data_IF_293115507689
#
_entry.id   IF_293115507689
#
_cell.length_a   1.000
_cell.length_b   1.000
_cell.length_c   1.000
_cell.angle_alpha   90.00
_cell.angle_beta   90.00
_cell.angle_gamma   90.00
#
_symmetry.space_group_name_H-M   'P 1'
#
loop_
_entity.id
_entity.type
_entity.pdbx_description
1 polymer ?
#
# COMPACT_ATOMS: atom_id res chain seq x y z
N UNK A 1 -48.81 14.98 32.89
CA UNK A 1 -47.82 14.72 31.96
C UNK A 1 -46.61 13.91 32.12
N UNK A 2 -46.26 12.54 31.86
CA UNK A 2 -45.06 11.62 32.94
C UNK A 2 -43.97 12.46 32.11
N UNK A 3 -42.90 12.49 32.37
CA UNK A 3 -41.62 12.66 31.81
C UNK A 3 -41.05 11.54 32.11
N UNK A 4 -40.78 11.10 30.41
CA UNK A 4 -39.55 9.50 30.40
C UNK A 4 -38.57 9.50 30.38
N UNK A 5 -37.77 9.23 31.45
CA UNK A 5 -36.35 8.96 31.09
C UNK A 5 -35.92 7.73 30.45
N UNK A 6 -35.16 8.50 29.47
CA UNK A 6 -34.68 7.61 28.40
C UNK A 6 -32.83 7.72 29.45
N UNK A 7 -32.84 6.33 29.89
CA UNK A 7 -31.35 5.66 29.84
C UNK A 7 -30.11 5.37 28.61
N UNK A 8 -29.59 6.65 28.75
CA UNK A 8 -27.78 6.08 27.84
C UNK A 8 -27.78 4.58 27.97
N UNK A 9 -27.31 4.15 26.85
CA UNK A 9 -26.77 2.85 26.60
C UNK A 9 -25.23 3.22 27.53
N UNK A 10 -24.70 2.16 27.55
CA UNK A 10 -23.44 2.06 27.44
C UNK A 10 -22.06 2.40 26.43
N UNK A 11 -21.43 2.91 26.66
CA UNK A 11 -20.23 3.57 25.45
C UNK A 11 -19.49 1.88 25.40
N UNK A 12 -19.10 1.83 24.71
CA UNK A 12 -17.86 0.78 24.47
C UNK A 12 -16.69 1.16 25.36
N UNK A 13 -16.30 0.33 25.67
CA UNK A 13 -15.33 1.10 27.11
C UNK A 13 -13.88 0.66 26.24
N UNK A 14 -13.23 2.11 26.60
CA UNK A 14 -11.80 2.45 25.97
C UNK A 14 -11.25 1.38 26.82
N UNK A 15 -10.01 0.63 26.29
CA UNK A 15 -9.13 -0.39 26.74
C UNK A 15 -7.78 0.75 27.08
N UNK A 16 -8.49 0.35 28.53
CA UNK A 16 -6.97 0.89 29.44
C UNK A 16 -5.77 0.27 28.22
N UNK A 17 -4.80 0.49 28.40
CA UNK A 17 -3.19 0.45 27.97
C UNK A 17 -2.14 0.31 29.70
N UNK A 18 -2.59 -1.08 29.72
CA UNK A 18 -1.78 -1.50 30.74
C UNK A 18 -0.75 -2.01 30.42
N UNK A 19 0.56 -0.99 30.95
CA UNK A 19 1.86 -1.60 30.73
C UNK A 19 2.18 -2.50 31.94
N UNK A 20 2.35 -4.15 31.46
CA UNK A 20 2.66 -4.77 32.27
C UNK A 20 3.67 -5.54 31.64
N UNK A 21 5.27 -5.11 32.00
CA UNK A 21 6.27 -5.62 31.54
C UNK A 21 6.20 -7.07 32.02
N UNK A 22 5.98 -8.05 31.26
CA UNK A 22 6.38 -9.66 31.48
C UNK A 22 7.07 -10.16 30.34
N UNK A 23 8.68 -10.43 30.15
CA UNK A 23 9.60 -10.79 29.54
C UNK A 23 9.02 -12.56 28.98
N UNK A 24 8.47 -12.76 27.99
CA UNK A 24 8.76 -13.91 27.66
C UNK A 24 9.88 -13.81 26.37
N UNK A 25 10.97 -14.54 26.43
CA UNK A 25 11.86 -15.13 26.08
C UNK A 25 11.21 -16.00 25.02
N UNK A 26 10.79 -15.24 24.05
CA UNK A 26 9.98 -16.08 22.58
C UNK A 26 11.85 -15.96 21.72
N UNK A 27 12.30 -16.87 21.65
CA UNK A 27 13.67 -17.40 20.70
C UNK A 27 13.37 -15.90 19.31
N UNK A 28 13.55 -14.70 18.91
CA UNK A 28 12.69 -14.26 17.71
C UNK A 28 13.32 -14.95 16.90
N UNK A 29 12.11 -15.91 15.94
CA UNK A 29 12.56 -16.02 14.41
C UNK A 29 12.90 -14.67 13.84
N UNK A 30 14.45 -15.69 13.26
CA UNK A 30 15.00 -14.16 12.56
C UNK A 30 14.09 -14.21 11.16
N UNK A 31 12.76 -12.82 11.26
CA UNK A 31 11.97 -13.87 10.15
C UNK A 31 12.13 -12.09 9.03
N UNK A 32 13.44 -12.41 8.23
CA UNK A 32 13.94 -12.03 7.36
C UNK A 32 13.98 -12.81 6.02
N UNK A 33 12.86 -12.80 5.07
CA UNK A 33 12.57 -13.94 4.44
C UNK A 33 13.48 -13.43 2.99
N UNK A 34 14.12 -13.97 2.10
CA UNK A 34 14.76 -13.24 0.91
C UNK A 34 13.76 -13.19 0.24
N UNK A 35 14.09 -12.36 -0.43
CA UNK A 35 12.85 -11.49 -1.27
C UNK A 35 13.40 -11.02 -2.97
N UNK A 36 12.56 -11.60 -3.92
CA UNK A 36 12.46 -11.56 -4.83
C UNK A 36 12.04 -10.08 -5.51
N UNK A 37 11.92 -9.80 -6.04
CA UNK A 37 11.70 -7.92 -6.79
C UNK A 37 11.09 -8.49 -8.39
N UNK A 38 9.20 -8.63 -8.80
CA UNK A 38 9.28 -8.04 -9.78
C UNK A 38 8.72 -7.41 -10.12
N UNK A 39 9.28 -6.28 -11.17
CA UNK A 39 10.24 -5.95 -11.90
C UNK A 39 10.78 -5.14 -11.35
N UNK A 40 12.22 -5.64 -10.66
CA UNK A 40 13.08 -4.57 -10.47
C UNK A 40 13.90 -3.38 -11.79
N UNK A 41 13.18 -3.61 -12.98
CA UNK A 41 13.50 -2.47 -14.03
C UNK A 41 12.55 -1.14 -14.03
N UNK A 42 11.94 -1.42 -13.41
CA UNK A 42 10.58 -0.01 -13.40
C UNK A 42 10.93 0.37 -11.82
N UNK A 43 10.88 1.80 -11.87
CA UNK A 43 10.88 2.70 -10.97
C UNK A 43 10.60 2.35 -9.39
N UNK A 44 9.56 1.78 -9.04
CA UNK A 44 8.95 1.09 -8.02
C UNK A 44 9.74 0.26 -7.61
N UNK A 45 9.73 -1.30 -8.51
CA UNK A 45 10.57 -2.25 -8.34
C UNK A 45 12.13 -1.44 -7.70
N UNK A 46 12.65 -1.08 -8.61
CA UNK A 46 13.88 -0.56 -8.19
C UNK A 46 14.30 0.00 -7.26
N UNK A 47 13.50 0.69 -6.46
CA UNK A 47 13.44 1.48 -5.35
C UNK A 47 12.72 0.58 -4.19
N UNK A 48 12.01 -0.48 -4.33
CA UNK A 48 11.50 -1.23 -3.47
C UNK A 48 12.64 -2.59 -2.89
N UNK A 49 13.69 -2.50 -3.85
CA UNK A 49 14.88 -3.48 -3.70
C UNK A 49 15.87 -2.56 -3.03
N UNK A 50 16.39 -1.75 -3.51
CA UNK A 50 16.71 -0.77 -2.41
C UNK A 50 16.68 -0.85 -1.21
N UNK A 51 15.11 -1.06 -0.88
CA UNK A 51 14.58 -0.95 0.26
C UNK A 51 14.64 -1.79 1.61
N UNK A 52 14.81 -3.32 0.66
CA UNK A 52 14.98 -5.20 0.92
C UNK A 52 16.31 -4.70 1.31
N UNK A 53 17.52 -4.24 0.43
CA UNK A 53 18.74 -4.00 1.13
C UNK A 53 18.96 -3.57 1.87
N UNK A 54 18.35 -2.11 2.21
CA UNK A 54 18.39 -1.31 3.62
C UNK A 54 17.91 -1.78 3.96
N UNK A 55 16.92 -2.92 4.56
CA UNK A 55 16.10 -2.91 5.80
C UNK A 55 17.34 -4.22 6.40
N UNK A 56 18.10 -4.94 5.47
CA UNK A 56 19.04 -6.00 6.06
C UNK A 56 18.28 -7.24 5.76
N UNK A 57 17.37 -7.06 4.44
CA UNK A 57 16.53 -8.35 3.91
C UNK A 57 17.62 -8.79 2.86
N UNK A 58 17.71 -10.42 2.62
CA UNK A 58 18.13 -10.54 1.18
C UNK A 58 17.56 -10.25 -0.05
N UNK A 59 17.97 -9.48 -0.84
CA UNK A 59 17.35 -9.64 -1.99
C UNK A 59 18.38 -10.66 -3.05
N UNK A 60 17.08 -11.38 -3.57
CA UNK A 60 17.46 -12.59 -4.61
C UNK A 60 18.04 -12.08 -5.77
N UNK A 61 18.94 -12.46 -6.48
CA UNK A 61 19.55 -11.75 -7.71
C UNK A 61 18.26 -11.91 -8.94
N UNK A 62 17.39 -12.36 -9.19
CA UNK A 62 16.32 -12.65 -10.11
C UNK A 62 15.55 -11.54 -10.57
N UNK A 63 15.00 -11.27 -11.29
CA UNK A 63 13.68 -10.31 -11.72
C UNK A 63 13.21 -10.93 -12.86
N UNK A 64 11.73 -11.35 -12.69
CA UNK A 64 11.06 -11.20 -13.85
C UNK A 64 11.07 -10.29 -14.91
N UNK A 65 10.67 -10.46 -15.75
CA UNK A 65 10.55 -9.06 -16.84
C UNK A 65 9.58 -9.44 -18.09
N UNK A 66 8.85 -8.34 -18.33
CA UNK A 66 7.73 -8.31 -19.67
C UNK A 66 8.85 -8.74 -20.68
N UNK A 67 10.27 -8.64 -21.05
CA UNK A 67 11.09 -8.30 -22.09
C UNK A 67 11.16 -9.69 -22.42
N UNK A 68 10.97 -9.82 -23.70
CA UNK A 68 11.17 -10.52 -24.76
C UNK A 68 12.64 -11.12 -25.24
N UNK A 69 13.59 -12.28 -25.64
CA UNK A 69 14.40 -12.59 -25.92
C UNK A 69 15.58 -11.59 -26.44
N UNK A 70 14.66 -11.29 -27.38
CA UNK A 70 15.66 -9.92 -28.64
C UNK A 70 15.80 -8.95 -27.68
N UNK A 71 15.89 -8.26 -26.72
CA UNK A 71 16.24 -6.95 -26.21
C UNK A 71 17.42 -7.66 -25.41
N UNK A 72 18.92 -7.44 -26.01
CA UNK A 72 20.01 -7.40 -24.91
C UNK A 72 19.76 -6.29 -23.76
N UNK A 73 19.22 -6.42 -22.53
CA UNK A 73 19.40 -6.25 -21.10
C UNK A 73 20.55 -6.38 -20.67
N UNK A 74 21.56 -5.77 -20.43
CA UNK A 74 22.53 -6.52 -19.60
C UNK A 74 21.98 -6.36 -17.94
N UNK A 75 22.23 -7.51 -16.97
CA UNK A 75 21.84 -7.35 -15.43
C UNK A 75 22.39 -5.78 -15.24
N UNK A 76 20.97 -5.45 -13.94
CA UNK A 76 21.07 -4.70 -13.35
C UNK A 76 21.58 -4.42 -11.58
N UNK A 77 22.25 -3.39 -11.50
CA UNK A 77 22.63 -3.41 -9.91
C UNK A 77 21.78 -2.95 -9.21
N UNK A 78 21.75 -3.18 -8.25
CA UNK A 78 21.00 -2.58 -7.01
C UNK A 78 21.61 -3.04 -5.73
N UNK A 79 22.06 -1.68 -5.63
CA UNK A 79 22.96 -1.26 -4.18
C UNK A 79 24.11 -2.40 -4.18
N UNK A 80 24.79 -2.34 -5.19
CA UNK A 80 26.13 -3.18 -5.67
C UNK A 80 25.40 -4.86 -5.97
N UNK A 81 24.73 -5.19 -5.89
CA UNK A 81 24.22 -6.41 -6.42
C UNK A 81 23.59 -6.98 -7.57
N UNK A 82 24.44 -7.35 -8.63
CA UNK A 82 24.36 -7.78 -9.55
C UNK A 82 22.20 -8.67 -9.99
N UNK A 83 21.40 -8.24 -10.58
CA UNK A 83 20.18 -8.87 -10.33
C UNK A 83 19.98 -8.81 -12.40
N UNK A 84 19.80 -10.94 -12.46
CA UNK A 84 19.87 -11.32 -13.60
C UNK A 84 17.85 -10.71 -13.73
N UNK A 85 18.49 -10.42 -15.07
CA UNK A 85 16.79 -10.11 -16.36
C UNK A 85 15.81 -11.78 -16.49
N UNK A 86 15.05 -12.33 -15.76
CA UNK A 86 14.51 -13.66 -16.43
C UNK A 86 13.58 -12.78 -17.29
N UNK A 87 13.19 -13.24 -19.12
CA UNK A 87 12.28 -13.14 -19.65
C UNK A 87 10.95 -14.17 -19.42
N UNK A 88 9.52 -13.76 -19.61
CA UNK A 88 8.64 -14.93 -19.32
C UNK A 88 8.84 -16.25 -19.95
N UNK A 89 9.54 -16.35 -21.33
CA UNK A 89 9.98 -17.90 -21.71
C UNK A 89 10.93 -18.38 -20.56
N UNK A 90 11.49 -18.37 -19.67
CA UNK A 90 12.55 -19.14 -18.50
C UNK A 90 12.37 -18.52 -17.49
N UNK A 91 10.84 -18.09 -16.93
CA UNK A 91 10.45 -17.94 -16.02
C UNK A 91 10.01 -18.98 -14.88
N UNK A 92 9.70 -20.07 -15.67
CA UNK A 92 9.46 -21.22 -14.64
C UNK A 92 11.08 -21.53 -14.39
N UNK A 93 11.85 -22.07 -15.21
CA UNK A 93 12.99 -22.33 -14.77
C UNK A 93 13.64 -21.43 -13.60
N UNK A 94 13.81 -20.27 -13.73
CA UNK A 94 14.37 -19.25 -12.94
C UNK A 94 13.63 -19.50 -11.45
N UNK A 95 12.30 -19.97 -11.70
CA UNK A 95 11.48 -19.95 -9.99
C UNK A 95 11.96 -21.21 -9.71
N UNK A 96 12.30 -22.52 -10.30
CA UNK A 96 12.99 -23.76 -9.74
C UNK A 96 13.68 -23.37 -8.95
N UNK A 97 15.07 -22.72 -9.92
CA UNK A 97 15.87 -22.88 -9.69
C UNK A 97 16.13 -21.63 -8.02
N UNK A 98 15.36 -20.51 -8.09
CA UNK A 98 15.16 -19.44 -6.97
C UNK A 98 14.66 -20.19 -6.11
N UNK A 99 13.83 -20.82 -5.80
CA UNK A 99 13.15 -21.61 -4.84
C UNK A 99 14.25 -22.52 -4.32
N UNK A 100 14.87 -23.37 -4.86
CA UNK A 100 15.66 -24.53 -4.66
C UNK A 100 16.66 -23.55 -3.76
N UNK A 101 17.23 -22.27 -4.08
CA UNK A 101 18.64 -21.50 -3.55
C UNK A 101 18.36 -20.62 -2.48
N UNK A 102 16.71 -20.38 -2.23
CA UNK A 102 16.35 -19.07 -1.79
C UNK A 102 14.86 -19.86 -0.49
N UNK A 103 15.20 -21.12 0.42
CA UNK A 103 14.32 -21.31 1.10
C UNK A 103 13.64 -20.14 1.79
N UNK A 104 12.04 -19.97 2.19
CA UNK A 104 11.57 -18.74 2.79
C UNK A 104 11.05 -17.67 1.70
N UNK A 105 11.51 -17.75 0.54
CA UNK A 105 11.35 -17.02 -0.59
C UNK A 105 9.95 -16.37 -0.46
N UNK A 106 9.77 -14.82 -0.66
CA UNK A 106 8.83 -13.70 -0.93
C UNK A 106 8.93 -13.35 -1.97
N UNK A 107 7.94 -12.92 -3.11
CA UNK A 107 8.06 -11.92 -4.08
C UNK A 107 7.36 -10.76 -4.07
N UNK A 108 7.70 -10.18 -4.74
CA UNK A 108 7.26 -8.42 -4.54
C UNK A 108 6.92 -8.34 -5.69
N UNK A 109 5.77 -8.23 -6.21
CA UNK A 109 5.29 -7.70 -7.49
C UNK A 109 4.65 -6.39 -7.56
N UNK A 110 5.56 -5.47 -8.50
CA UNK A 110 5.62 -4.35 -9.19
C UNK A 110 5.76 -4.36 -10.68
N UNK A 111 5.16 -4.81 -11.08
CA UNK A 111 4.94 -5.03 -13.04
C UNK A 111 3.83 -3.75 -13.40
N UNK A 112 3.22 -4.64 -14.38
CA UNK A 112 2.09 -3.87 -14.95
C UNK A 112 0.55 -4.46 -14.72
N UNK A 113 -0.35 -3.70 -15.19
CA UNK A 113 -1.91 -3.80 -14.88
C UNK A 113 -2.25 -5.03 -15.65
N UNK A 114 -1.64 -5.64 -16.58
CA UNK A 114 -2.18 -6.51 -17.71
C UNK A 114 -0.99 -7.48 -17.43
N UNK A 115 -0.54 -7.80 -16.48
CA UNK A 115 0.48 -8.63 -15.82
C UNK A 115 -0.15 -9.44 -14.55
N UNK A 116 -0.73 -8.78 -13.83
CA UNK A 116 -1.09 -9.06 -12.33
C UNK A 116 -1.90 -10.09 -12.09
N UNK A 117 -2.68 -10.62 -13.13
CA UNK A 117 -3.35 -11.80 -12.94
C UNK A 117 -3.07 -13.01 -13.27
N UNK A 118 -2.32 -13.05 -14.52
CA UNK A 118 -1.01 -14.52 -14.83
C UNK A 118 -0.03 -14.40 -13.92
N UNK A 119 0.83 -13.20 -13.28
CA UNK A 119 1.78 -13.25 -12.05
C UNK A 119 1.53 -13.82 -10.93
N UNK A 120 0.17 -13.72 -10.70
CA UNK A 120 -0.62 -13.98 -9.13
C UNK A 120 -0.99 -15.63 -9.31
N UNK A 121 -1.23 -16.03 -10.31
CA UNK A 121 -1.65 -17.35 -10.80
C UNK A 121 -0.49 -18.07 -10.92
N UNK A 122 0.82 -17.73 -11.06
CA UNK A 122 2.58 -18.27 -11.50
C UNK A 122 2.58 -18.30 -9.91
N UNK A 123 2.70 -17.37 -9.22
CA UNK A 123 3.09 -17.33 -7.79
C UNK A 123 2.18 -18.43 -6.86
N UNK A 124 0.85 -18.53 -7.02
CA UNK A 124 0.75 -19.67 -6.71
C UNK A 124 0.53 -20.97 -7.06
N UNK A 125 0.57 -21.11 -8.21
CA UNK A 125 0.99 -22.44 -8.71
C UNK A 125 2.22 -22.70 -8.05
N UNK A 126 3.34 -22.36 -8.66
CA UNK A 126 4.42 -21.94 -7.44
C UNK A 126 5.04 -22.59 -6.05
N UNK A 127 3.17 -22.09 -5.27
CA UNK A 127 3.26 -22.30 -3.74
C UNK A 127 4.60 -20.46 -3.23
N UNK A 128 4.17 -19.97 -3.67
CA UNK A 128 5.94 -18.25 -3.07
C UNK A 128 4.54 -17.82 -2.74
N UNK A 129 4.29 -17.46 -1.27
CA UNK A 129 4.19 -16.37 -1.24
C UNK A 129 4.66 -14.68 -1.74
N UNK A 130 3.40 -13.98 -1.65
CA UNK A 130 3.69 -12.75 -2.76
C UNK A 130 3.14 -11.79 -1.62
N UNK A 131 3.67 -10.46 -2.39
CA UNK A 131 3.18 -8.88 -1.77
C UNK A 131 2.96 -8.24 -3.26
N UNK A 132 1.82 -8.17 -3.66
CA UNK A 132 1.06 -7.53 -4.73
C UNK A 132 0.63 -6.01 -4.94
N UNK A 133 1.63 -5.25 -5.37
CA UNK A 133 1.57 -3.60 -4.81
C UNK A 133 1.36 -3.45 -6.79
N UNK A 134 1.39 -4.27 -7.47
CA UNK A 134 0.67 -3.80 -9.33
C UNK A 134 -0.13 -3.10 -8.77
N UNK A 135 -1.11 -2.30 -9.77
CA UNK A 135 -2.63 -1.18 -9.70
C UNK A 135 -3.19 -2.33 -11.10
N UNK A 136 -4.39 -1.85 -10.78
CA UNK A 136 -4.85 -3.16 -11.66
C UNK A 136 -5.07 -3.62 -11.59
N UNK A 137 -5.63 -5.09 -12.85
CA UNK A 137 -6.00 -6.17 -12.52
C UNK A 137 -7.21 -6.26 -11.98
N UNK A 138 -7.71 -7.77 -12.48
CA UNK A 138 -8.68 -8.15 -11.35
C UNK A 138 -8.58 -8.68 -9.94
N UNK A 139 -8.47 -7.93 -9.09
CA UNK A 139 -7.92 -8.09 -7.39
C UNK A 139 -8.86 -9.39 -6.97
N UNK A 140 -10.15 -9.85 -7.03
CA UNK A 140 -10.38 -10.79 -6.65
C UNK A 140 -10.24 -11.77 -7.50
N UNK A 141 -9.81 -12.29 -8.26
CA UNK A 141 -9.10 -13.17 -9.33
C UNK A 141 -7.50 -13.41 -8.80
N UNK A 142 -6.98 -12.42 -8.01
CA UNK A 142 -5.84 -12.43 -7.20
C UNK A 142 -5.56 -13.09 -6.34
N UNK A 143 -6.55 -12.48 -5.27
CA UNK A 143 -6.99 -13.24 -4.06
C UNK A 143 -7.53 -14.44 -3.79
N UNK A 144 -8.26 -14.88 -4.88
CA UNK A 144 -8.74 -16.43 -5.09
C UNK A 144 -7.66 -17.26 -5.13
N UNK A 145 -7.39 -16.48 -6.59
CA UNK A 145 -5.69 -17.43 -7.03
C UNK A 145 -5.02 -17.69 -5.73
N UNK A 146 -4.66 -16.62 -4.75
CA UNK A 146 -3.76 -17.08 -3.35
C UNK A 146 -4.49 -18.28 -2.94
N UNK A 147 -5.64 -17.65 -1.82
CA UNK A 147 -6.35 -18.58 -1.51
C UNK A 147 -6.07 -20.05 -1.81
N UNK A 148 -6.82 -20.60 -3.12
CA UNK A 148 -7.16 -21.79 -3.68
C UNK A 148 -5.77 -22.18 -3.68
N UNK A 149 -4.34 -21.84 -3.55
CA UNK A 149 -3.39 -22.24 -3.28
C UNK A 149 -3.18 -22.62 -2.19
N UNK A 150 -3.37 -21.58 -1.05
CA UNK A 150 -3.50 -22.17 0.35
C UNK A 150 -2.35 -20.90 0.43
N UNK A 151 -1.63 -20.24 -0.94
CA UNK A 151 -0.17 -19.44 -0.74
C UNK A 151 -0.51 -18.08 0.48
N UNK A 152 0.45 -17.87 1.27
CA UNK A 152 0.21 -16.36 1.73
C UNK A 152 0.34 -15.17 0.61
N UNK A 153 -0.30 -14.03 0.76
CA UNK A 153 -0.49 -13.04 0.01
C UNK A 153 -0.72 -11.91 0.73
N UNK A 154 0.22 -11.01 0.44
CA UNK A 154 -0.53 -9.11 0.88
C UNK A 154 -0.77 -8.57 -0.93
N UNK A 155 -2.32 -8.04 -0.81
CA UNK A 155 -2.98 -7.29 -1.85
C UNK A 155 -3.22 -6.12 -1.55
N UNK A 156 -2.66 -5.20 -2.08
CA UNK A 156 -2.61 -3.79 -1.59
C UNK A 156 -2.29 -3.20 -3.03
N UNK A 157 -3.83 -2.22 -2.93
CA UNK A 157 -3.31 -1.16 -4.19
C UNK A 157 -2.54 -0.27 -3.88
N UNK A 158 -1.96 0.23 -2.61
CA UNK A 158 -1.83 1.36 -1.67
C UNK A 158 -1.00 0.86 -1.07
N UNK A 159 0.53 1.13 -1.28
CA UNK A 159 1.75 0.81 -0.24
C UNK A 159 2.25 1.75 0.67
N UNK A 160 1.79 2.85 0.80
CA UNK A 160 2.09 4.11 1.66
C UNK A 160 1.30 3.61 3.11
N UNK A 161 1.47 2.80 3.79
CA UNK A 161 0.81 2.54 4.83
C UNK A 161 0.36 3.69 5.65
N UNK A 162 1.44 4.60 5.94
CA UNK A 162 0.42 6.05 6.64
C UNK A 162 -0.30 6.61 5.85
N UNK A 163 -0.52 6.79 4.45
CA UNK A 163 -1.42 7.35 3.96
C UNK A 163 -3.08 6.23 4.28
N UNK A 164 -2.52 4.97 4.02
CA UNK A 164 -3.56 3.86 4.30
C UNK A 164 -4.13 4.19 5.94
N UNK A 165 -3.17 4.04 6.58
CA UNK A 165 -3.94 4.67 7.94
C UNK A 165 -4.67 5.80 8.01
N UNK A 166 -4.07 6.85 7.46
CA UNK A 166 -5.37 8.10 7.15
C UNK A 166 -6.24 8.15 6.73
N UNK A 167 -6.66 7.25 5.58
CA UNK A 167 -8.01 6.37 4.89
C UNK A 167 -8.99 6.20 5.85
N UNK A 168 -7.92 4.75 6.26
CA UNK A 168 -9.11 4.23 7.84
C UNK A 168 -9.25 5.14 8.83
N UNK A 169 -8.32 6.23 9.05
CA UNK A 169 -9.01 7.25 10.45
C UNK A 169 -10.02 7.94 9.83
N UNK A 170 -10.02 8.16 8.51
CA UNK A 170 -11.50 9.08 8.09
C UNK A 170 -12.54 8.21 8.41
N UNK A 171 -12.25 6.93 7.57
CA UNK A 171 -13.65 6.18 7.58
C UNK A 171 -14.17 5.66 8.86
N UNK A 172 -13.18 5.78 9.84
CA UNK A 172 -13.97 5.11 11.09
C UNK A 172 -14.48 5.91 11.70
N UNK A 173 -14.01 7.25 11.42
CA UNK A 173 -14.68 8.57 12.05
C UNK A 173 -15.76 8.83 11.29
N UNK A 174 -16.25 8.57 9.94
CA UNK A 174 -17.61 8.85 9.04
C UNK A 174 -18.07 7.43 9.67
N UNK A 175 -18.10 6.34 9.85
CA UNK A 175 -18.80 5.56 10.74
C UNK A 175 -19.46 5.74 11.74
N UNK A 176 -18.13 6.21 12.65
CA UNK A 176 -18.84 6.73 14.35
C UNK A 176 -19.63 8.13 14.46
N UNK A 177 -19.51 8.81 13.38
CA UNK A 177 -19.94 10.52 13.51
C UNK A 177 -20.61 10.54 12.15
N UNK A 178 -21.94 10.01 11.71
CA UNK A 178 -22.15 10.16 10.47
C UNK A 178 -22.75 12.01 10.46
N UNK A 179 -23.02 12.58 9.45
CA UNK A 179 -23.27 13.52 9.50
C UNK A 179 -22.77 15.30 10.49
N UNK A 180 -21.72 14.92 10.98
CA UNK A 180 -20.81 15.85 12.18
C UNK A 180 -20.69 16.84 11.34
N UNK A 181 -20.19 17.13 9.87
CA UNK A 181 -19.99 18.00 9.19
C UNK A 181 -21.03 19.13 8.13
N UNK A 182 -21.92 18.22 8.57
CA UNK A 182 -23.43 18.78 8.21
C UNK A 182 -23.51 20.33 7.61
N UNK A 183 -23.79 21.08 6.72
CA UNK A 183 -23.70 22.04 6.44
C UNK A 183 -21.92 22.92 6.37
N UNK A 184 -20.76 22.13 6.69
CA UNK A 184 -19.67 22.59 5.93
C UNK A 184 -19.25 22.52 4.19
N UNK A 185 -19.29 23.27 3.56
CA UNK A 185 -18.57 23.20 2.86
C UNK A 185 -17.13 22.38 2.22
N UNK A 186 -16.69 21.58 1.61
CA UNK A 186 -16.03 21.27 1.36
C UNK A 186 -14.69 21.67 -0.37
N UNK A 187 -13.40 22.02 -0.24
CA UNK A 187 -12.40 22.17 -1.26
C UNK A 187 -11.54 20.94 -0.83
N UNK A 188 -11.25 20.72 -2.20
CA UNK A 188 -10.13 19.13 -2.72
C UNK A 188 -8.96 19.68 -3.53
N UNK A 189 -8.15 19.44 -3.46
CA UNK A 189 -6.87 20.21 -4.18
C UNK A 189 -5.69 18.63 -4.62
N UNK A 190 -5.29 17.98 -5.21
CA UNK A 190 -4.73 16.89 -5.63
C UNK A 190 -3.79 17.24 -6.62
N UNK A 191 -2.21 17.14 -6.19
CA UNK A 191 -0.98 17.29 -7.08
C UNK A 191 -0.68 15.67 -7.51
N UNK A 192 -0.13 15.31 -9.13
CA UNK A 192 0.55 14.29 -9.14
C UNK A 192 0.97 14.37 -10.71
N UNK A 193 1.74 13.66 -11.16
CA UNK A 193 2.65 14.18 -12.64
C UNK A 193 1.57 14.24 -13.45
N UNK A 194 1.95 15.30 -14.28
CA UNK A 194 0.96 15.58 -15.79
C UNK A 194 0.25 14.74 -16.28
N UNK A 195 0.98 13.58 -16.40
CA UNK A 195 0.08 12.70 -17.02
C UNK A 195 -0.99 11.53 -16.58
N UNK A 196 -1.11 11.89 -15.44
CA UNK A 196 -2.09 11.57 -14.95
C UNK A 196 -3.37 12.30 -14.80
N UNK A 197 -4.10 11.52 -15.03
CA UNK A 197 -5.83 12.11 -15.84
C UNK A 197 -6.01 11.80 -14.69
N UNK A 198 -6.46 10.81 -14.22
CA UNK A 198 -7.15 10.00 -13.15
C UNK A 198 -7.12 10.75 -11.96
N UNK A 199 -8.68 10.57 -10.87
CA UNK A 199 -8.27 11.64 -9.83
C UNK A 199 -7.73 10.50 -8.87
N UNK A 200 -6.96 10.38 -7.85
CA UNK A 200 -6.46 9.08 -6.89
C UNK A 200 -7.23 9.12 -6.05
N UNK A 201 -7.36 7.58 -6.19
CA UNK A 201 -8.03 6.30 -5.62
C UNK A 201 -8.00 6.96 -4.29
N UNK A 202 -6.83 7.35 -3.31
CA UNK A 202 -6.78 7.42 -2.13
C UNK A 202 -7.83 8.92 -1.89
N UNK A 203 -7.71 9.92 -2.92
CA UNK A 203 -8.47 11.16 -2.52
C UNK A 203 -10.07 10.76 -2.89
N UNK A 204 -10.28 10.01 -3.58
CA UNK A 204 -11.76 9.48 -3.49
C UNK A 204 -12.18 8.74 -2.70
N UNK A 205 -11.34 8.24 -2.04
CA UNK A 205 -11.69 7.28 -0.59
C UNK A 205 -12.12 8.06 0.79
N UNK A 206 -11.35 8.99 0.84
CA UNK A 206 -11.55 10.46 1.71
C UNK A 206 -12.84 11.09 1.25
N UNK A 207 -12.56 11.79 0.43
CA UNK A 207 -14.03 12.81 0.06
C UNK A 207 -15.18 11.75 0.41
N UNK A 208 -15.04 9.92 0.24
CA UNK A 208 -16.61 9.27 0.36
C UNK A 208 -16.73 9.04 1.55
N UNK A 209 -15.90 9.57 2.72
CA UNK A 209 -15.59 9.45 4.22
C UNK A 209 -16.32 10.88 4.29
N UNK A 210 -15.56 11.96 3.72
CA UNK A 210 -16.32 13.26 3.66
C UNK A 210 -17.77 13.23 4.11
N UNK A 211 -18.20 12.36 2.66
CA UNK A 211 -19.62 12.74 2.62
C UNK A 211 -20.44 12.31 3.54
N UNK A 212 -20.29 10.86 3.88
CA UNK A 212 -21.11 10.35 5.01
C UNK A 212 -20.68 11.22 6.27
N UNK A 213 -19.94 11.87 7.04
CA UNK A 213 -20.18 12.46 7.53
C UNK A 213 -20.78 14.06 7.22
N UNK A 214 -21.34 13.82 6.21
CA UNK A 214 -22.36 15.25 5.96
C UNK A 214 -22.18 16.25 5.47
N UNK A 215 -21.30 16.22 4.61
CA UNK A 215 -20.84 16.56 3.45
C UNK A 215 -21.79 16.45 2.56
N UNK A 216 -22.47 17.74 1.87
CA UNK A 216 -23.30 17.44 1.22
C UNK A 216 -23.21 17.52 -0.55
N UNK A 217 -22.96 17.15 -1.45
CA UNK A 217 -23.10 18.27 -2.80
C UNK A 217 -22.03 17.55 -3.75
N UNK A 218 -20.54 17.37 -2.61
CA UNK A 218 -19.44 17.63 -3.37
C UNK A 218 -19.41 16.32 -4.55
N UNK A 219 -18.58 16.15 -5.08
CA UNK A 219 -18.60 15.07 -6.75
C UNK A 219 -16.90 15.10 -6.93
N UNK A 220 -16.57 13.80 -7.28
CA UNK A 220 -15.29 13.55 -7.21
C UNK A 220 -14.82 14.08 -8.45
N UNK A 221 -15.66 15.00 -9.38
CA UNK A 221 -15.70 16.07 -10.25
C UNK A 221 -15.21 16.94 -9.74
N UNK A 222 -15.41 17.72 -8.74
CA UNK A 222 -15.19 18.66 -7.83
C UNK A 222 -13.98 18.81 -7.56
N UNK A 223 -13.14 17.64 -7.47
CA UNK A 223 -11.48 17.43 -6.85
C UNK A 223 -10.89 18.65 -8.42
N UNK A 224 -9.84 19.36 -7.66
CA UNK A 224 -9.05 20.16 -8.49
C UNK A 224 -7.90 19.57 -8.72
N UNK A 225 -7.83 19.04 -9.64
CA UNK A 225 -6.60 18.28 -10.63
C UNK A 225 -5.30 19.20 -10.61
N UNK A 226 -4.76 19.67 -9.96
CA UNK A 226 -3.26 20.37 -10.49
C UNK A 226 -2.26 19.58 -10.88
N UNK A 227 -2.08 20.15 -12.08
CA UNK A 227 -1.11 19.62 -13.15
C UNK A 227 0.00 20.12 -13.99
N UNK A 228 -0.18 21.50 -14.17
CA UNK A 228 0.22 22.15 -14.38
C UNK A 228 1.69 22.88 -13.49
N UNK A 229 2.73 23.18 -14.05
CA UNK A 229 4.12 23.12 -13.14
C UNK A 229 4.41 24.10 -12.42
N UNK A 230 3.55 25.50 -12.81
CA UNK A 230 3.05 26.70 -11.80
C UNK A 230 2.44 26.43 -10.85
N UNK A 231 1.18 25.71 -10.52
CA UNK A 231 0.69 25.39 -9.95
C UNK A 231 0.56 24.35 -8.39
N UNK A 232 1.96 23.20 -9.08
CA UNK A 232 2.61 22.47 -8.76
C UNK A 232 3.59 23.08 -7.67
N UNK A 233 4.73 23.68 -8.12
CA UNK A 233 4.97 24.60 -7.33
C UNK A 233 4.48 25.65 -5.97
N UNK A 234 2.97 26.16 -6.57
CA UNK A 234 2.68 26.83 -5.70
C UNK A 234 1.82 25.97 -4.11
N UNK A 235 1.87 25.04 -4.91
CA UNK A 235 1.34 23.74 -3.52
C UNK A 235 2.24 23.09 -3.21
N UNK A 236 3.59 24.05 -3.22
CA UNK A 236 5.24 23.56 -2.07
C UNK A 236 5.30 22.21 -3.03
N UNK A 237 4.88 21.75 -4.09
CA UNK A 237 5.99 20.44 -4.71
C UNK A 237 7.42 20.79 -5.14
N UNK A 238 8.54 20.41 -4.56
CA UNK A 238 10.24 20.86 -5.32
C UNK A 238 9.98 20.04 -6.38
N UNK A 239 10.87 20.89 -7.13
CA UNK A 239 10.96 21.31 -8.94
C UNK A 239 11.68 19.98 -8.98
N UNK A 240 12.68 19.32 -8.25
CA UNK A 240 13.26 18.15 -8.70
C UNK A 240 12.03 16.90 -8.79
N UNK A 241 10.88 17.25 -7.90
CA UNK A 241 10.16 16.05 -7.57
C UNK A 241 9.06 16.23 -8.57
N UNK A 242 8.71 16.97 -9.47
CA UNK A 242 7.74 17.18 -10.22
C UNK A 242 6.96 15.72 -11.04
N UNK A 243 7.97 15.19 -11.34
CA UNK A 243 8.06 14.24 -11.66
C UNK A 243 7.77 12.81 -10.70
N UNK A 244 7.58 12.87 -10.02
CA UNK A 244 6.87 11.85 -8.85
C UNK A 244 7.17 12.38 -7.46
N UNK A 245 5.02 12.49 -7.67
CA UNK A 245 4.95 13.20 -6.44
C UNK A 245 3.60 12.64 -5.99
N UNK A 246 2.98 12.76 -5.05
CA UNK A 246 1.09 13.16 -4.75
C UNK A 246 0.80 13.59 -3.61
N UNK A 247 0.63 14.92 -4.04
CA UNK A 247 0.44 16.04 -2.91
C UNK A 247 -1.22 15.94 -2.76
N UNK A 248 -1.78 16.08 -1.56
CA UNK A 248 -3.12 15.98 -1.41
C UNK A 248 -3.83 17.16 -0.09
N UNK A 249 -4.62 17.82 -0.41
CA UNK A 249 -5.43 18.64 0.71
C UNK A 249 -6.83 19.06 0.66
N UNK A 250 -7.27 18.74 1.74
CA UNK A 250 -8.57 18.72 1.76
C UNK A 250 -9.15 19.84 2.87
N UNK A 251 -9.97 20.76 2.49
CA UNK A 251 -10.48 22.00 3.13
C UNK A 251 -11.71 21.83 3.44
N UNK A 252 -12.22 21.25 4.90
CA UNK A 252 -13.68 21.90 5.24
C UNK A 252 -13.75 23.44 5.61
N UNK A 253 -15.13 24.38 5.47
CA UNK A 253 -14.69 25.54 6.15
C UNK A 253 -16.40 25.33 6.58
N UNK A 254 -16.59 26.15 7.93
CA UNK A 254 -17.89 25.88 8.48
C UNK A 254 -19.00 27.11 7.69
N UNK A 255 -20.54 27.15 8.10
CA UNK A 255 -21.59 27.71 7.51
C UNK A 255 -21.33 29.07 7.63
N UNK A 256 -20.49 30.17 8.96
CA UNK A 256 -20.28 30.68 8.73
C UNK A 256 -18.79 31.37 8.63
N UNK A 257 -17.73 30.48 8.46
CA UNK A 257 -16.54 31.05 7.95
C UNK A 257 -15.33 30.83 9.30
N UNK A 258 -16.12 30.92 10.65
CA UNK A 258 -15.37 30.79 11.40
C UNK A 258 -14.51 30.01 12.06
N UNK A 259 -15.37 28.24 11.38
CA UNK A 259 -13.88 27.79 11.20
C UNK A 259 -13.03 26.41 10.10
N UNK A 260 -11.91 25.99 10.35
CA UNK A 260 -11.29 25.49 9.15
C UNK A 260 -10.86 24.65 9.80
N UNK A 261 -11.18 23.05 8.92
CA UNK A 261 -10.45 22.20 9.11
C UNK A 261 -9.45 21.75 7.73
N UNK A 262 -8.10 21.87 8.27
CA UNK A 262 -7.37 21.29 6.75
C UNK A 262 -6.11 20.14 7.03
N UNK A 263 -6.54 19.15 6.91
CA UNK A 263 -5.93 17.90 6.25
C UNK A 263 -5.05 17.81 5.04
N UNK A 264 -3.77 17.36 5.42
CA UNK A 264 -2.46 17.67 4.07
C UNK A 264 -1.73 16.39 4.10
N UNK A 265 -1.30 15.57 2.97
CA UNK A 265 -0.22 14.83 2.77
C UNK A 265 -0.08 14.69 1.64
N UNK A 266 1.41 14.76 1.96
CA UNK A 266 2.95 14.95 0.71
C UNK A 266 3.31 13.87 0.36
N UNK A 267 3.44 13.25 -0.36
CA UNK A 267 4.18 12.18 -0.74
C UNK A 267 5.22 12.63 -1.74
N UNK A 268 7.05 12.98 -1.76
CA UNK A 268 7.37 13.08 -2.67
C UNK A 268 8.41 11.48 -2.48
N UNK A 269 8.64 11.18 -4.33
CA UNK A 269 9.24 10.03 -4.74
C UNK A 269 8.25 8.81 -4.34
N UNK A 270 8.99 7.93 -3.74
CA UNK A 270 8.61 6.30 -3.60
C UNK A 270 8.91 5.98 -2.44
N UNK A 271 9.62 6.36 -1.78
CA UNK A 271 10.10 6.21 -0.15
C UNK A 271 9.08 5.33 0.09
N UNK A 272 7.85 6.00 1.00
CA UNK A 272 6.28 5.71 1.18
C UNK A 272 6.49 4.12 1.16
N UNK A 273 6.12 3.87 -0.60
CA UNK A 273 5.92 2.32 -1.06
C UNK A 273 6.69 1.34 -1.36
N UNK A 274 8.13 2.12 -1.13
CA UNK A 274 8.79 0.72 -0.61
C UNK A 274 9.15 0.48 0.78
N UNK A 275 9.05 1.51 1.33
CA UNK A 275 9.22 1.06 2.83
C UNK A 275 7.77 -0.14 3.52
N UNK A 276 7.02 0.68 3.13
CA UNK A 276 5.66 -0.17 3.27
C UNK A 276 5.83 -1.96 2.44
N UNK A 277 6.29 -2.00 1.73
CA UNK A 277 6.70 -3.25 0.85
C UNK A 277 7.39 -3.73 1.67
N UNK A 278 8.29 -3.19 2.31
CA UNK A 278 9.15 -4.01 3.06
C UNK A 278 8.65 -4.40 4.25
N UNK A 279 7.71 -3.86 4.83
CA UNK A 279 6.47 -4.11 5.97
C UNK A 279 5.97 -5.00 5.86
N UNK A 280 5.16 -5.13 4.55
CA UNK A 280 4.36 -5.81 4.33
C UNK A 280 4.78 -7.98 4.22
N UNK A 281 6.07 -7.32 3.75
CA UNK A 281 7.07 -8.75 3.67
C UNK A 281 7.48 -9.09 4.56
N UNK A 282 7.69 -8.53 5.81
CA UNK A 282 7.88 -8.83 7.15
C UNK A 282 6.42 -9.16 7.53
N UNK A 283 5.57 -8.97 7.71
CA UNK A 283 4.31 -8.67 8.39
C UNK A 283 3.82 -10.34 7.32
N UNK A 284 4.32 -10.74 6.08
CA UNK A 284 3.80 -12.03 5.83
C UNK A 284 4.66 -13.08 5.88
N UNK A 285 5.57 -12.78 6.65
CA UNK A 285 6.93 -13.88 6.32
C UNK A 285 6.62 -14.44 8.02
N UNK A 286 5.76 -12.97 9.25
CA UNK A 286 5.54 -13.57 10.67
C UNK A 286 4.39 -14.56 10.46
N UNK A 287 3.27 -14.35 9.36
CA UNK A 287 1.41 -15.35 9.34
C UNK A 287 1.95 -16.25 9.16
N UNK A 288 3.37 -16.83 7.95
CA UNK A 288 3.54 -17.76 7.85
C UNK A 288 4.19 -18.53 8.98
N UNK A 289 5.26 -17.98 9.56
CA UNK A 289 5.76 -18.67 11.04
C UNK A 289 4.51 -19.21 11.78
N UNK A 290 3.79 -18.20 11.97
CA UNK A 290 2.57 -18.47 12.81
C UNK A 290 1.51 -19.97 12.14
N UNK A 291 2.17 -20.04 10.89
CA UNK A 291 0.59 -21.01 10.22
C UNK A 291 -0.52 -20.18 10.23
N UNK A 292 -0.37 -19.11 10.03
CA UNK A 292 -1.98 -18.30 10.32
C UNK A 292 -2.96 -18.98 9.54
N UNK A 293 -4.13 -18.72 9.79
CA UNK A 293 -5.20 -19.66 9.45
C UNK A 293 -5.43 -18.78 7.45
N UNK A 294 -5.41 -17.81 7.79
CA UNK A 294 -5.85 -16.26 7.15
C UNK A 294 -4.79 -16.29 5.67
N UNK A 295 -4.62 -16.58 4.41
CA UNK A 295 -3.88 -16.18 3.67
C UNK A 295 -3.96 -14.96 2.80
N UNK A 296 -4.57 -14.52 2.79
CA UNK A 296 -4.41 -13.20 1.98
C UNK A 296 -5.05 -11.86 2.64
N UNK A 297 -4.22 -11.14 2.82
CA UNK A 297 -4.01 -9.98 3.72
C UNK A 297 -4.44 -8.16 2.72
N UNK A 298 -4.23 -7.85 2.87
CA UNK A 298 -4.16 -6.19 2.54
C UNK A 298 -3.63 -5.18 3.29
N UNK A 299 -3.44 -3.98 3.27
CA UNK A 299 -2.17 -3.10 3.81
C UNK A 299 -3.02 -2.67 5.67
N UNK A 300 -4.05 -2.56 5.77
CA UNK A 300 -4.95 -2.32 6.85
C UNK A 300 -4.69 -3.51 8.24
N UNK A 301 -4.44 -4.76 7.56
CA UNK A 301 -4.00 -5.74 8.07
C UNK A 301 -2.52 -5.85 8.83
N UNK A 302 -1.23 -5.84 7.60
CA UNK A 302 0.15 -5.11 8.02
C UNK A 302 0.08 -4.02 8.97
N UNK A 303 -1.32 -2.91 9.17
CA UNK A 303 -1.13 -1.84 10.08
C UNK A 303 -1.44 -1.96 11.35
N UNK A 304 -2.39 -3.10 11.29
CA UNK A 304 -3.25 -3.77 12.85
C UNK A 304 -2.30 -4.61 13.62
N UNK A 305 -0.79 -5.24 12.41
CA UNK A 305 0.24 -5.94 13.67
C UNK A 305 1.25 -4.96 14.68
N UNK A 306 0.93 -3.98 14.20
CA UNK A 306 1.96 -2.70 14.78
C UNK A 306 3.39 -2.51 13.97
N UNK A 307 4.73 -2.11 14.81
CA UNK A 307 5.70 -1.71 13.91
C UNK A 307 6.67 -3.55 13.63
N UNK A 308 6.92 -3.97 12.94
CA UNK A 308 8.11 -4.79 12.54
C UNK A 308 8.91 -4.56 12.22
N UNK A 309 10.01 -3.25 12.53
CA UNK A 309 11.58 -2.55 12.84
C UNK A 309 11.14 -1.26 13.29
#
# INVERSE_FOLDING_TARGET
>A
MRLQHHHPRPAPHAVAVDAATQGNSSSSLDLRPPVMINSCTGRMGHSAAEAVVRAGLQLVPFTLTGFSAGVAVSNIGISGIPVELVGKERRQEAMDVVKDRYPGLVVVDYTMPNCVNDNAEFYARNGVPFVMGTTGGDRAKVAAAAEAAGVYAVVAPQMGKQVVAFQAMMEVMAQQYPGVFTGYSLTVTESHQRNKADVSGTAKAVVASLRQMGVEGFKDSDIRKIRDREGQLQMGVPEDHLGGHAFHTYTLTSPDGSVQFKFKHNVVERSIYAEGTVDAVLFLAKKRAEAAKEKVYNMVDVLLEGSLR
#
